data_IF_491014027122
#
_entry.id   IF_491014027122
#
_cell.length_a   1.000
_cell.length_b   1.000
_cell.length_c   1.000
_cell.angle_alpha   90.00
_cell.angle_beta   90.00
_cell.angle_gamma   90.00
#
_symmetry.space_group_name_H-M   'P 1'
#
loop_
_entity.id
_entity.type
_entity.pdbx_description
1 polymer ?
#
# COMPACT_ATOMS: atom_id res chain seq x y z
N UNK A 1 9.57 -13.26 -11.07
CA UNK A 1 10.37 -13.12 -12.15
C UNK A 1 11.70 -13.04 -11.98
N UNK A 2 11.84 -11.51 -11.65
CA UNK A 2 13.46 -10.98 -11.48
C UNK A 2 14.28 -11.27 -10.31
N UNK A 3 13.62 -11.72 -9.09
CA UNK A 3 14.48 -12.61 -7.82
C UNK A 3 14.85 -14.43 -8.47
N UNK A 4 14.17 -14.75 -9.48
CA UNK A 4 14.11 -16.37 -10.11
C UNK A 4 15.47 -16.05 -10.46
N UNK A 5 15.54 -15.22 -11.68
CA UNK A 5 16.57 -14.99 -12.26
C UNK A 5 17.83 -14.84 -11.51
N UNK A 6 17.46 -13.67 -10.81
CA UNK A 6 19.11 -13.29 -9.77
C UNK A 6 19.52 -14.62 -8.76
N UNK A 7 18.75 -15.89 -8.54
CA UNK A 7 19.41 -16.79 -7.90
C UNK A 7 19.78 -18.23 -8.85
N UNK A 8 19.60 -17.98 -10.12
CA UNK A 8 20.10 -18.87 -10.77
C UNK A 8 21.78 -19.19 -11.25
N UNK A 9 21.92 -19.85 -11.51
CA UNK A 9 23.44 -20.53 -11.24
C UNK A 9 24.30 -19.94 -12.58
N UNK A 10 23.78 -19.13 -13.58
CA UNK A 10 24.36 -18.25 -14.61
C UNK A 10 25.06 -17.13 -13.90
N UNK A 11 26.07 -16.44 -13.79
CA UNK A 11 26.55 -15.65 -13.42
C UNK A 11 26.30 -14.16 -13.95
N UNK A 12 26.44 -14.09 -15.40
CA UNK A 12 25.61 -13.19 -16.08
C UNK A 12 24.38 -12.88 -15.75
N UNK A 13 23.65 -13.66 -16.10
CA UNK A 13 22.11 -13.48 -15.52
C UNK A 13 21.69 -12.78 -14.41
N UNK A 14 22.50 -13.64 -13.15
CA UNK A 14 22.29 -13.45 -11.85
C UNK A 14 22.73 -12.24 -11.83
N UNK A 15 23.85 -11.59 -12.03
CA UNK A 15 24.07 -10.03 -12.03
C UNK A 15 23.38 -8.99 -12.30
N UNK A 16 23.00 -9.01 -13.78
CA UNK A 16 21.95 -8.82 -14.58
C UNK A 16 20.39 -8.26 -14.05
N UNK A 17 20.14 -9.44 -13.56
CA UNK A 17 18.54 -9.38 -12.63
C UNK A 17 18.29 -8.81 -11.41
N UNK A 18 20.03 -9.11 -10.18
CA UNK A 18 19.97 -8.36 -9.15
C UNK A 18 19.75 -7.04 -9.61
N UNK A 19 20.87 -5.95 -10.76
CA UNK A 19 20.95 -5.10 -10.90
C UNK A 19 20.10 -4.14 -11.44
N UNK A 20 18.78 -5.63 -11.72
CA UNK A 20 17.59 -4.57 -12.22
C UNK A 20 16.61 -4.42 -11.01
N UNK A 21 16.78 -5.47 -10.29
CA UNK A 21 15.65 -5.23 -8.47
C UNK A 21 16.58 -4.39 -7.71
N UNK A 22 17.73 -3.69 -7.63
CA UNK A 22 18.30 -2.36 -7.37
C UNK A 22 17.99 -1.62 -8.16
N UNK A 23 17.97 -1.24 -9.18
CA UNK A 23 17.55 -0.03 -9.95
C UNK A 23 16.47 0.29 -9.57
N UNK A 24 15.46 -0.35 -9.60
CA UNK A 24 13.83 -0.41 -9.16
C UNK A 24 13.72 -0.02 -8.04
N UNK A 25 14.49 -0.40 -6.75
CA UNK A 25 14.37 0.09 -5.71
C UNK A 25 14.98 1.63 -5.55
N UNK A 26 15.79 1.31 -6.22
CA UNK A 26 16.74 2.99 -6.04
C UNK A 26 15.55 4.04 -6.20
N UNK A 27 15.09 3.83 -7.68
CA UNK A 27 14.25 4.84 -8.38
C UNK A 27 13.22 5.27 -7.18
N UNK A 28 12.66 4.15 -6.58
CA UNK A 28 11.89 4.72 -5.86
C UNK A 28 12.45 5.12 -4.13
N UNK A 29 13.47 4.37 -3.69
CA UNK A 29 14.31 5.58 -2.47
C UNK A 29 14.58 6.81 -3.18
N UNK A 30 14.85 6.90 -4.10
CA UNK A 30 15.43 8.76 -4.64
C UNK A 30 13.83 9.67 -4.41
N UNK A 31 12.31 9.02 -4.41
CA UNK A 31 11.72 9.97 -4.24
C UNK A 31 10.82 9.92 -2.85
N UNK A 32 11.50 8.55 -2.27
CA UNK A 32 11.22 8.38 -0.50
C UNK A 32 11.94 9.32 0.47
N UNK A 33 13.14 9.48 0.05
CA UNK A 33 13.90 10.77 0.66
C UNK A 33 13.17 12.02 0.73
N UNK A 34 12.52 12.69 -0.18
CA UNK A 34 12.11 13.80 -0.13
C UNK A 34 10.66 13.75 0.14
N UNK A 35 10.09 12.22 1.05
CA UNK A 35 8.71 11.84 2.09
C UNK A 35 8.72 11.83 3.41
N UNK A 36 8.17 12.52 4.21
CA UNK A 36 8.41 12.60 5.76
C UNK A 36 8.03 11.28 6.11
N UNK A 37 7.08 10.10 5.04
CA UNK A 37 7.15 8.87 5.68
C UNK A 37 8.26 8.01 4.83
N UNK A 38 9.25 8.14 4.28
CA UNK A 38 10.16 7.85 3.83
C UNK A 38 9.45 6.81 2.55
N UNK A 39 7.85 6.88 1.83
CA UNK A 39 7.18 6.50 0.93
C UNK A 39 7.05 7.10 -0.38
N UNK A 40 8.01 6.34 -1.26
CA UNK A 40 8.28 6.92 -2.31
C UNK A 40 7.34 6.07 -3.32
N UNK A 41 6.33 5.67 -3.15
CA UNK A 41 5.03 4.62 -4.12
C UNK A 41 4.48 6.01 -4.46
N UNK A 42 3.94 6.04 -6.42
CA UNK A 42 3.16 7.28 -6.26
C UNK A 42 1.39 6.53 -6.04
N UNK A 43 0.83 7.89 -5.71
CA UNK A 43 -0.80 7.78 -4.98
C UNK A 43 -1.69 7.16 -6.09
N UNK A 44 -1.61 6.42 -7.16
CA UNK A 44 -2.87 6.02 -8.09
C UNK A 44 -3.31 5.03 -7.78
N UNK A 45 -4.30 4.40 -8.09
CA UNK A 45 -4.88 3.31 -8.30
C UNK A 45 -4.19 2.04 -7.37
N UNK A 46 -4.73 1.45 -6.57
CA UNK A 46 -4.06 0.46 -6.00
C UNK A 46 -2.57 0.61 -5.61
N UNK A 47 -2.15 2.17 -4.53
CA UNK A 47 -1.08 2.42 -4.16
C UNK A 47 -0.45 1.65 -3.14
N UNK A 48 -1.04 0.92 -1.85
CA UNK A 48 -0.93 -0.01 -1.53
C UNK A 48 -0.50 -1.29 -1.45
N UNK A 49 -1.11 -1.54 -2.89
CA UNK A 49 -0.11 -2.94 -4.13
C UNK A 49 0.95 -2.50 -4.20
N UNK A 50 1.41 -1.46 -4.74
CA UNK A 50 2.49 -0.55 -4.95
C UNK A 50 3.33 -1.25 -3.68
N UNK A 51 2.94 -0.52 -2.76
CA UNK A 51 4.06 -0.77 -1.44
C UNK A 51 3.94 -1.77 -1.31
N UNK A 52 3.12 -2.77 -0.78
CA UNK A 52 3.82 -4.52 -0.90
C UNK A 52 4.43 -4.61 -1.46
N UNK A 53 3.98 -4.36 -3.16
CA UNK A 53 5.61 -4.73 -3.93
C UNK A 53 6.40 -4.78 -4.20
N UNK A 54 6.84 -3.65 -3.38
CA UNK A 54 7.96 -2.55 -2.81
C UNK A 54 8.68 -3.07 -1.86
N UNK A 55 8.27 -3.38 -0.96
CA UNK A 55 8.72 -4.52 0.51
C UNK A 55 8.85 -5.80 0.11
N UNK A 56 8.32 -6.69 -1.06
CA UNK A 56 8.90 -7.58 -0.90
C UNK A 56 10.03 -7.78 -2.08
N UNK A 57 9.61 -7.01 -3.04
CA UNK A 57 11.32 -6.37 -3.50
C UNK A 57 12.51 -6.04 -2.70
N UNK A 58 12.55 -5.36 -2.05
CA UNK A 58 13.62 -4.63 -0.52
C UNK A 58 13.68 -6.23 -0.01
N UNK A 59 12.69 -6.70 0.37
CA UNK A 59 12.98 -7.78 1.76
C UNK A 59 14.08 -8.97 0.52
N UNK A 60 13.26 -9.17 -0.93
CA UNK A 60 14.26 -10.48 -1.66
C UNK A 60 15.45 -9.83 -2.45
N UNK A 61 15.56 -8.45 -2.23
CA UNK A 61 17.12 -8.16 -3.09
C UNK A 61 17.87 -8.05 -1.57
N UNK A 62 17.54 -7.90 -0.15
CA UNK A 62 18.16 -7.78 0.87
C UNK A 62 18.92 -9.14 1.33
N UNK A 63 17.61 -10.26 1.52
CA UNK A 63 17.90 -11.65 1.35
C UNK A 63 19.08 -12.57 0.03
N UNK A 64 19.01 -11.55 -1.00
CA UNK A 64 19.57 -12.16 -1.94
C UNK A 64 21.19 -11.71 -2.19
N UNK A 65 21.26 -10.24 -1.67
CA UNK A 65 23.15 -9.79 -1.55
C UNK A 65 23.37 -9.69 -0.69
N UNK A 66 22.80 -9.20 0.79
CA UNK A 66 22.82 -8.53 1.85
C UNK A 66 22.92 -7.47 1.82
N UNK A 67 22.88 -6.37 0.94
CA UNK A 67 23.11 -5.55 1.07
C UNK A 67 21.73 -4.85 1.62
N UNK A 68 21.68 -3.81 2.45
CA UNK A 68 20.77 -3.32 3.79
C UNK A 68 20.88 -1.87 3.45
N UNK A 69 21.34 -1.40 2.40
CA UNK A 69 21.10 0.00 1.75
C UNK A 69 20.03 0.55 1.97
N UNK A 70 19.06 -0.54 1.88
CA UNK A 70 17.22 0.05 1.83
C UNK A 70 16.05 -0.46 2.80
N UNK A 71 16.78 -0.50 3.88
CA UNK A 71 16.21 -1.53 4.79
C UNK A 71 15.46 -0.58 5.67
N UNK A 72 15.65 0.59 5.86
CA UNK A 72 15.06 2.25 6.19
C UNK A 72 13.69 1.84 5.54
N UNK A 73 13.72 2.06 4.47
CA UNK A 73 12.75 2.55 3.37
C UNK A 73 11.85 1.42 3.71
N UNK A 74 12.32 0.02 3.88
CA UNK A 74 11.52 -1.36 3.80
C UNK A 74 10.34 -1.35 5.46
N UNK A 75 11.46 -0.37 5.94
CA UNK A 75 10.76 -0.67 7.62
C UNK A 75 9.57 0.54 7.46
N UNK A 76 9.96 2.02 6.74
CA UNK A 76 9.18 2.84 6.47
C UNK A 76 7.40 2.43 5.91
N UNK A 77 7.80 1.78 4.67
CA UNK A 77 6.74 1.05 3.96
C UNK A 77 5.98 0.28 4.55
N UNK A 78 6.50 -0.56 5.26
CA UNK A 78 5.86 -1.38 6.34
C UNK A 78 4.96 -0.76 7.38
N UNK A 79 5.41 0.20 8.04
CA UNK A 79 5.36 0.91 8.77
C UNK A 79 4.24 2.25 8.24
N UNK A 80 3.97 2.40 7.41
CA UNK A 80 2.98 3.39 6.34
C UNK A 80 1.59 2.17 6.65
N UNK A 81 1.84 1.05 6.06
CA UNK A 81 0.40 0.10 5.84
C UNK A 81 -0.42 -0.42 7.39
N UNK A 82 0.27 0.05 8.36
CA UNK A 82 0.55 -0.19 10.06
C UNK A 82 -0.51 1.06 10.51
N UNK A 83 0.09 2.15 9.62
CA UNK A 83 -0.24 3.57 10.68
C UNK A 83 0.31 4.29 10.67
N UNK A 84 1.50 4.44 10.20
CA UNK A 84 2.50 5.57 10.11
C UNK A 84 2.22 6.00 9.28
N UNK A 85 1.30 6.59 8.74
CA UNK A 85 0.67 7.71 7.76
C UNK A 85 -0.16 8.96 8.41
N UNK A 86 -0.71 9.77 7.16
CA UNK A 86 -0.63 11.01 7.65
C UNK A 86 -2.52 11.20 8.27
N UNK A 87 -2.91 9.84 8.00
CA UNK A 87 -4.19 9.67 8.34
C UNK A 87 -4.45 8.84 10.04
N UNK A 88 -2.83 7.87 10.39
CA UNK A 88 -2.69 7.33 11.49
C UNK A 88 -3.28 6.17 11.71
N UNK A 89 -4.10 5.66 10.79
CA UNK A 89 -5.11 3.80 10.42
C UNK A 89 -4.24 3.31 10.19
N UNK A 90 -4.17 2.08 10.08
CA UNK A 90 -4.20 0.82 9.67
C UNK A 90 -4.68 0.83 8.10
N UNK A 91 -3.84 0.08 7.08
CA UNK A 91 -4.32 0.18 6.32
C UNK A 91 -4.80 -1.21 5.63
N UNK A 92 -5.43 -2.02 6.99
CA UNK A 92 -5.67 -3.29 6.83
C UNK A 92 -7.17 -3.41 7.33
N UNK A 93 -8.06 -4.53 7.10
CA UNK A 93 -9.26 -4.34 7.39
C UNK A 93 -9.79 -4.92 8.90
N UNK A 94 -10.22 -4.28 10.06
CA UNK A 94 -10.37 -4.69 11.46
C UNK A 94 -9.05 -5.33 12.11
N UNK A 95 -7.95 -4.87 11.58
CA UNK A 95 -6.51 -5.15 12.34
C UNK A 95 -5.89 -3.26 12.33
N UNK A 96 -5.11 -3.30 13.59
CA UNK A 96 -4.98 -4.41 14.46
C UNK A 96 -6.48 -4.00 16.00
N UNK A 97 -6.28 -5.12 16.16
CA UNK A 97 -7.53 -4.80 17.20
C UNK A 97 -7.93 -3.58 17.87
N UNK A 98 -6.77 -3.35 18.25
CA UNK A 98 -6.68 -1.81 19.69
C UNK A 98 -6.31 -0.91 18.78
N UNK A 99 -6.28 -0.61 17.50
CA UNK A 99 -5.73 0.32 16.67
C UNK A 99 -6.84 1.50 15.86
N UNK A 100 -6.49 2.08 15.40
CA UNK A 100 -7.70 2.82 14.69
C UNK A 100 -7.40 1.63 12.67
N UNK A 101 -8.45 1.48 12.15
CA UNK A 101 -8.15 0.41 11.20
C UNK A 101 -9.54 1.00 10.01
N UNK A 102 -9.35 0.54 8.64
CA UNK A 102 -10.83 0.42 8.19
C UNK A 102 -11.88 -0.68 8.18
N UNK A 103 -13.31 0.38 8.57
CA UNK A 103 -14.19 -0.20 9.56
C UNK A 103 -15.33 -0.52 8.36
N UNK A 104 -15.09 0.37 7.39
CA UNK A 104 -15.95 0.70 6.16
C UNK A 104 -15.55 0.30 4.82
N UNK A 105 -15.30 -1.03 4.97
CA UNK A 105 -14.78 -1.19 3.33
C UNK A 105 -15.25 -1.60 2.10
N UNK A 106 -15.03 -0.91 1.00
CA UNK A 106 -15.71 -1.38 -0.30
C UNK A 106 -16.08 -2.97 -0.23
N UNK A 107 -16.76 -3.20 -0.42
CA UNK A 107 -17.16 -5.06 -0.80
C UNK A 107 -18.47 -5.18 -1.01
N UNK A 108 -18.71 -5.52 -1.88
CA UNK A 108 -19.86 -6.24 -2.72
C UNK A 108 -20.78 -7.15 -1.32
N UNK A 109 -19.71 -8.05 -0.90
CA UNK A 109 -20.36 -9.61 -0.03
C UNK A 109 -20.53 -8.55 1.40
N UNK A 110 -19.79 -7.09 1.83
CA UNK A 110 -20.47 -6.78 3.09
C UNK A 110 -21.97 -6.38 3.06
N UNK A 111 -21.83 -5.72 1.49
CA UNK A 111 -23.20 -4.48 1.30
C UNK A 111 -24.24 -5.87 1.68
N UNK A 112 -24.08 -6.98 0.73
CA UNK A 112 -24.65 -8.14 0.47
C UNK A 112 -25.18 -9.25 2.28
N UNK A 113 -24.57 -8.43 3.11
CA UNK A 113 -24.75 -9.05 4.36
C UNK A 113 -23.78 -10.49 4.11
N UNK A 114 -22.96 -11.13 3.28
CA UNK A 114 -22.46 -12.00 3.50
C UNK A 114 -20.86 -11.96 3.22
N UNK A 115 -20.37 -12.78 4.00
CA UNK A 115 -18.88 -12.72 4.24
C UNK A 115 -18.08 -11.83 4.82
N UNK A 116 -16.81 -11.69 4.84
CA UNK A 116 -16.32 -11.01 5.55
C UNK A 116 -14.58 -10.67 5.12
N UNK A 117 -14.59 -9.30 5.58
CA UNK A 117 -12.80 -8.90 4.57
C UNK A 117 -12.29 -8.48 5.67
N UNK A 118 -11.75 -9.02 7.24
CA UNK A 118 -11.03 -8.49 8.14
C UNK A 118 -9.59 -9.29 7.27
N UNK A 119 -8.39 -8.52 7.83
CA UNK A 119 -7.19 -8.76 7.16
C UNK A 119 -6.96 -8.58 5.86
N UNK A 120 -8.10 -7.81 5.23
CA UNK A 120 -7.83 -7.56 3.60
C UNK A 120 -6.94 -6.07 3.87
N UNK A 121 -6.20 -5.85 2.87
CA UNK A 121 -5.66 -4.90 2.47
C UNK A 121 -6.35 -4.23 1.32
N UNK A 122 -6.46 -2.80 1.77
CA UNK A 122 -7.62 -1.87 0.98
C UNK A 122 -6.27 -1.05 0.45
N UNK A 123 -6.75 -0.68 -0.76
CA UNK A 123 -6.07 -0.07 -2.21
C UNK A 123 -5.34 0.97 -1.71
N UNK A 124 -5.67 1.88 -0.70
CA UNK A 124 -4.91 2.80 -0.22
C UNK A 124 -4.94 3.97 -0.69
N UNK A 125 -4.47 5.32 -0.78
CA UNK A 125 -4.53 6.96 -0.96
C UNK A 125 -4.46 6.83 -2.52
N UNK A 126 -5.33 7.69 -3.13
CA UNK A 126 -4.85 8.20 -4.67
C UNK A 126 -4.73 9.51 -4.49
N UNK A 127 -3.84 10.29 -5.22
CA UNK A 127 -3.91 12.03 -5.48
C UNK A 127 -5.21 12.24 -5.52
N UNK A 128 -5.62 13.47 -5.06
CA UNK A 128 -6.52 14.15 -4.67
C UNK A 128 -7.56 14.17 -6.13
N UNK A 129 -6.62 15.02 -7.06
CA UNK A 129 -6.71 15.25 -8.79
C UNK A 129 -7.50 13.34 -9.45
N UNK A 130 -7.31 12.59 -9.11
CA UNK A 130 -7.89 11.07 -9.11
C UNK A 130 -8.98 11.53 -8.48
N UNK A 131 -9.06 11.21 -7.31
CA UNK A 131 -10.33 11.30 -6.53
C UNK A 131 -11.37 12.05 -7.00
N UNK A 132 -11.21 13.62 -6.90
CA UNK A 132 -11.55 14.73 -7.36
C UNK A 132 -12.45 14.31 -9.16
N UNK A 133 -11.48 13.59 -9.83
CA UNK A 133 -12.03 13.33 -11.37
C UNK A 133 -13.17 11.81 -11.12
N UNK A 134 -13.43 11.39 -10.42
CA UNK A 134 -14.31 10.62 -9.64
C UNK A 134 -15.48 11.01 -9.26
N UNK A 135 -15.74 12.59 -8.93
CA UNK A 135 -17.23 13.25 -8.54
C UNK A 135 -18.77 13.07 -9.45
N UNK A 136 -18.50 12.27 -10.23
CA UNK A 136 -19.36 12.21 -11.59
C UNK A 136 -20.22 10.52 -11.36
N UNK A 137 -19.37 9.76 -10.29
CA UNK A 137 -19.63 8.10 -10.31
C UNK A 137 -20.26 7.98 -8.98
N UNK A 138 -21.09 8.69 -8.53
CA UNK A 138 -21.74 8.19 -7.18
C UNK A 138 -20.68 8.40 -5.51
N UNK A 139 -19.95 8.95 -5.87
CA UNK A 139 -18.59 9.19 -4.85
C UNK A 139 -19.02 10.89 -4.46
N UNK A 140 -19.83 11.37 -5.01
CA UNK A 140 -20.32 12.33 -4.19
C UNK A 140 -21.68 12.17 -3.27
N UNK A 141 -20.87 12.34 -2.13
CA UNK A 141 -22.12 12.42 -0.77
C UNK A 141 -21.52 11.22 0.03
N UNK A 142 -20.54 11.30 0.54
CA UNK A 142 -19.60 10.38 1.66
C UNK A 142 -19.83 11.69 2.10
N UNK A 143 -21.14 12.19 2.71
CA UNK A 143 -21.17 13.32 3.79
C UNK A 143 -20.71 12.28 5.25
N UNK A 144 -19.76 12.36 5.88
CA UNK A 144 -19.86 11.90 7.48
C UNK A 144 -20.53 10.82 7.56
N UNK A 145 -19.70 9.48 6.63
CA UNK A 145 -19.99 8.28 7.47
C UNK A 145 -19.68 8.14 8.57
N UNK A 146 -20.54 7.97 9.82
CA UNK A 146 -20.59 7.78 11.09
C UNK A 146 -19.57 7.26 11.39
N UNK A 147 -18.15 7.73 11.78
CA UNK A 147 -16.96 7.20 12.71
C UNK A 147 -16.12 7.83 12.32
N UNK A 148 -15.12 7.88 10.84
CA UNK A 148 -13.76 8.09 10.78
C UNK A 148 -13.82 9.36 9.59
N UNK A 149 -14.18 10.43 10.12
CA UNK A 149 -13.40 11.81 9.76
C UNK A 149 -12.18 12.16 9.67
N UNK A 150 -11.50 11.99 9.00
CA UNK A 150 -10.65 11.99 8.46
C UNK A 150 -9.78 13.58 7.54
N UNK A 151 -11.19 14.42 7.29
CA UNK A 151 -11.00 15.35 6.75
C UNK A 151 -10.01 16.46 6.93
N UNK A 152 -9.65 16.43 9.04
CA UNK A 152 -8.54 16.73 9.25
C UNK A 152 -7.57 16.80 8.97
N UNK A 153 -6.71 15.45 8.64
CA UNK A 153 -5.76 14.53 8.22
C UNK A 153 -5.80 14.60 6.50
N UNK A 154 -6.67 15.04 6.03
CA UNK A 154 -6.36 15.08 4.19
C UNK A 154 -4.76 15.66 4.09
N UNK A 155 -4.20 15.42 3.31
CA UNK A 155 -2.80 16.01 2.77
C UNK A 155 -3.85 16.38 0.94
N UNK A 156 -2.91 17.65 0.61
CA UNK A 156 -3.28 18.71 -0.40
C UNK A 156 -3.02 17.43 -1.40
N UNK A 157 -2.01 16.73 -1.36
CA UNK A 157 -1.66 15.78 -2.40
C UNK A 157 -2.52 14.62 -2.47
N UNK A 158 -2.82 14.28 -1.85
CA UNK A 158 -3.49 12.62 -1.28
C UNK A 158 -4.79 12.51 -0.60
N UNK A 159 -5.61 11.41 -1.10
CA UNK A 159 -6.61 11.40 0.09
C UNK A 159 -7.03 9.98 0.39
N UNK A 160 -7.47 9.53 1.37
CA UNK A 160 -7.87 8.63 1.98
C UNK A 160 -9.17 8.40 2.54
N UNK A 161 -10.37 7.53 2.45
CA UNK A 161 -11.53 7.99 3.11
C UNK A 161 -12.25 5.59 3.82
N UNK A 162 -11.96 5.83 4.54
CA UNK A 162 -12.49 4.63 5.41
C UNK A 162 -14.56 4.90 5.18
N UNK A 163 -14.82 4.57 3.83
CA UNK A 163 -16.65 4.75 3.69
C UNK A 163 -16.58 3.52 2.49
N UNK A 164 -17.69 3.08 3.11
CA UNK A 164 -17.99 1.55 1.81
C UNK A 164 -18.46 1.95 0.28
N UNK A 165 -18.60 3.25 0.49
CA UNK A 165 -18.81 3.96 -1.41
C UNK A 165 -17.38 4.59 -2.32
N UNK A 166 -16.26 4.04 -1.35
CA UNK A 166 -15.54 4.65 -2.05
C UNK A 166 -14.39 3.48 -2.16
N UNK A 167 -14.49 2.78 -3.35
CA UNK A 167 -13.73 2.05 -4.28
C UNK A 167 -12.56 2.68 -4.76
N UNK A 168 -11.93 3.63 -4.26
CA UNK A 168 -10.96 4.15 -4.67
C UNK A 168 -9.62 4.22 -4.38
N UNK A 169 -10.10 4.49 -2.90
CA UNK A 169 -9.30 3.70 -1.62
C UNK A 169 -9.35 2.99 -0.31
N UNK A 170 -10.49 2.58 -0.50
CA UNK A 170 -11.09 1.72 0.74
C UNK A 170 -11.36 0.05 -0.22
N UNK A 171 -11.06 -0.36 -0.91
CA UNK A 171 -11.69 -1.67 -1.28
C UNK A 171 -10.28 -2.37 -1.28
N UNK A 172 -10.80 -3.45 -0.68
CA UNK A 172 -10.10 -4.40 -0.07
C UNK A 172 -9.45 -5.04 -0.98
N UNK A 173 -7.66 -5.53 -1.32
CA UNK A 173 -7.89 -6.35 -2.88
C UNK A 173 -6.69 -7.47 -2.55
N UNK A 174 -7.14 -8.50 -2.80
CA UNK A 174 -6.75 -9.92 -3.45
C UNK A 174 -4.94 -10.03 -3.14
N UNK A 175 -4.45 -9.45 -4.22
CA UNK A 175 -3.39 -9.61 -4.54
C UNK A 175 -2.32 -8.80 -4.03
N UNK A 176 -2.54 -7.35 -3.23
CA UNK A 176 -2.32 -6.29 -1.93
C UNK A 176 -1.77 -7.28 -0.71
N UNK A 177 -3.29 -8.33 -0.21
CA UNK A 177 -3.01 -8.56 0.69
C UNK A 177 -2.58 -9.97 0.66
N UNK A 178 -2.66 -10.84 -0.35
CA UNK A 178 -1.77 -12.04 -0.22
C UNK A 178 -0.31 -11.11 -0.32
N UNK A 179 0.00 -10.49 -1.28
CA UNK A 179 1.62 -9.79 -1.19
C UNK A 179 2.23 -9.45 0.05
N UNK A 180 1.49 -8.82 1.14
CA UNK A 180 1.65 -8.40 2.11
C UNK A 180 1.60 -9.43 3.14
N UNK A 181 0.67 -10.59 3.44
CA UNK A 181 0.59 -12.21 3.74
C UNK A 181 2.28 -12.89 3.59
N UNK A 182 2.88 -12.72 2.21
CA UNK A 182 3.72 -13.18 2.36
C UNK A 182 4.87 -12.57 2.75
N UNK A 183 4.93 -11.19 2.43
CA UNK A 183 5.62 -10.56 3.06
C UNK A 183 6.21 -10.28 4.73
N UNK A 184 5.17 -10.27 5.28
CA UNK A 184 5.26 -11.21 6.95
C UNK A 184 6.07 -12.43 7.37
N UNK A 185 5.40 -13.25 6.60
CA UNK A 185 5.33 -14.73 6.64
C UNK A 185 7.49 -15.37 6.64
#
# INVERSE_FOLDING_TARGET
>A
GHYHLATVDNQRISKEFTRNMRTGIERTYEKAVENPFLHGIPYIWCSNNLTTAMLTQCRLYRETTGDETYAEMEAALRDWLFGCNPWGTSMIVELPLYGDYPSQPHSSLLNAGVGNTTGGLVDGPVYRSIFESLRGVNMTGIPGTPGQDYERFQPDLMVYHDAIHDYSTNEPTMDGTACLTYYLS
#
